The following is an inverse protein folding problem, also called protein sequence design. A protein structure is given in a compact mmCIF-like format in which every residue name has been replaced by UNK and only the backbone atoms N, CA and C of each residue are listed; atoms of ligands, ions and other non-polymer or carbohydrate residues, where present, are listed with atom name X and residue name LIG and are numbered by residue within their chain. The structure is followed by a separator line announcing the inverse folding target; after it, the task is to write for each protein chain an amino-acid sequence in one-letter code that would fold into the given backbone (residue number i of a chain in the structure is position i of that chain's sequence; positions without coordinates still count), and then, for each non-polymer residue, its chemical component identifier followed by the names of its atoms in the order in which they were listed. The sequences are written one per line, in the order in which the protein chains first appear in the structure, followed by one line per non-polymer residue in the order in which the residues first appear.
data_IF_160352838597
#
_entry.id   IF_160352838597
#
_cell.length_a   1.000
_cell.length_b   1.000
_cell.length_c   1.000
_cell.angle_alpha   90.00
_cell.angle_beta   90.00
_cell.angle_gamma   90.00
#
_symmetry.space_group_name_H-M   'P 1'
#
loop_
_entity.id
_entity.type
_entity.pdbx_description
1 polymer ?
#
# COMPACT_ATOMS: atom_id res chain seq x y z
N UNK A 1 7.58 -7.39 43.36
CA UNK A 1 8.64 -8.22 42.32
C UNK A 1 8.90 -8.29 41.24
N UNK A 2 7.98 -7.81 40.12
CA UNK A 2 7.82 -7.31 38.85
C UNK A 2 9.35 -5.87 38.81
N UNK A 3 8.48 -5.00 39.67
CA UNK A 3 9.72 -3.86 39.77
C UNK A 3 11.46 -4.25 40.02
N UNK A 4 11.53 -5.14 40.43
CA UNK A 4 13.27 -5.57 40.99
C UNK A 4 13.95 -5.99 38.93
N UNK A 5 12.75 -6.63 38.58
CA UNK A 5 12.84 -7.46 37.26
C UNK A 5 13.36 -6.14 36.40
N UNK A 6 12.97 -5.43 36.39
CA UNK A 6 12.74 -4.51 35.29
C UNK A 6 14.01 -3.37 35.49
N UNK A 7 14.64 -3.33 36.94
CA UNK A 7 15.69 -2.60 37.52
C UNK A 7 16.87 -2.97 37.39
N UNK A 8 16.90 -4.60 36.90
CA UNK A 8 18.17 -5.50 36.52
C UNK A 8 18.02 -5.36 35.24
N UNK A 9 16.99 -5.49 34.47
CA UNK A 9 17.66 -5.36 33.40
C UNK A 9 17.56 -4.42 32.55
N UNK A 10 17.32 -2.90 33.53
CA UNK A 10 17.59 -1.55 32.77
C UNK A 10 19.35 -1.92 32.92
N UNK A 11 20.08 -2.21 34.07
CA UNK A 11 21.14 -1.94 34.60
C UNK A 11 21.97 -2.72 33.56
N UNK A 12 21.26 -3.75 32.67
CA UNK A 12 21.96 -5.02 32.15
C UNK A 12 22.12 -3.71 30.43
N UNK A 13 21.20 -3.79 30.04
CA UNK A 13 21.28 -2.84 29.38
C UNK A 13 21.85 -1.76 29.26
N UNK A 14 22.43 -1.08 30.46
CA UNK A 14 23.24 0.32 30.62
C UNK A 14 25.05 -0.51 30.67
N UNK A 15 25.21 -1.81 30.90
CA UNK A 15 26.51 -2.55 31.32
C UNK A 15 26.70 -2.61 29.60
N UNK A 16 26.47 -3.09 29.38
CA UNK A 16 26.55 -3.77 27.23
C UNK A 16 25.78 -2.67 26.14
N UNK A 17 26.28 -1.18 26.69
CA UNK A 17 25.30 -0.29 25.89
C UNK A 17 25.36 -0.49 24.42
N UNK A 18 26.76 -0.99 23.67
CA UNK A 18 26.76 -0.77 22.44
C UNK A 18 26.13 -2.25 21.79
N UNK A 19 26.08 -2.93 22.52
CA UNK A 19 25.34 -4.99 21.89
C UNK A 19 24.30 -4.75 21.98
N UNK A 20 23.60 -3.76 22.92
CA UNK A 20 22.05 -3.63 23.27
C UNK A 20 21.76 -2.34 22.39
N UNK A 21 22.33 -1.15 22.36
CA UNK A 21 21.83 -0.18 21.66
C UNK A 21 22.10 -1.31 19.46
N UNK A 22 22.73 -1.74 19.27
CA UNK A 22 22.53 -2.52 17.60
C UNK A 22 21.77 -3.18 17.31
N UNK A 23 21.29 -3.72 18.54
CA UNK A 23 20.43 -5.43 18.69
C UNK A 23 18.80 -4.39 18.87
N UNK A 24 18.46 -3.48 19.51
CA UNK A 24 17.41 -2.59 19.72
C UNK A 24 17.31 -1.73 18.26
N UNK A 25 17.95 -0.82 17.82
CA UNK A 25 18.11 0.16 16.57
C UNK A 25 17.98 -1.18 15.26
N UNK A 26 18.93 -2.41 15.32
CA UNK A 26 18.24 -3.29 13.88
C UNK A 26 17.07 -3.88 14.44
N UNK A 27 16.60 -4.48 15.52
CA UNK A 27 15.54 -5.01 15.50
C UNK A 27 14.16 -3.90 15.02
N UNK A 28 14.11 -2.41 15.73
CA UNK A 28 13.28 -1.55 15.57
C UNK A 28 13.30 -1.27 13.94
N UNK A 29 14.18 -0.91 13.56
CA UNK A 29 14.53 -0.77 11.91
C UNK A 29 13.81 -1.81 10.84
N UNK A 30 14.15 -2.92 11.26
CA UNK A 30 12.97 -3.89 10.35
C UNK A 30 12.01 -3.81 10.39
N UNK A 31 11.35 -3.76 12.22
CA UNK A 31 10.00 -3.81 11.90
C UNK A 31 9.76 -2.57 11.44
N UNK A 32 10.07 -1.29 11.52
CA UNK A 32 9.55 -0.30 10.90
C UNK A 32 9.26 -0.31 9.38
N UNK A 33 10.57 -0.74 8.84
CA UNK A 33 10.83 -1.46 7.48
C UNK A 33 9.27 -2.22 6.81
N UNK A 34 9.58 -3.22 7.53
CA UNK A 34 8.36 -4.07 7.54
C UNK A 34 6.85 -3.31 7.53
N UNK A 35 6.77 -2.73 8.84
CA UNK A 35 5.48 -1.71 8.65
C UNK A 35 4.90 -0.92 7.70
N UNK A 36 6.01 -0.17 7.42
CA UNK A 36 6.03 0.90 5.80
C UNK A 36 5.67 0.24 5.10
N UNK A 37 6.55 -0.66 4.73
CA UNK A 37 5.81 -1.52 3.30
C UNK A 37 4.65 -2.00 3.23
N UNK A 38 4.16 -2.63 4.43
CA UNK A 38 2.76 -3.17 4.62
C UNK A 38 1.80 -2.34 4.57
N UNK A 39 1.80 -0.98 4.85
CA UNK A 39 1.25 0.00 4.67
C UNK A 39 1.32 0.85 3.19
N UNK A 40 2.07 0.88 2.61
CA UNK A 40 2.23 1.38 1.43
C UNK A 40 1.56 0.32 0.28
N UNK A 41 1.65 -1.25 0.75
CA UNK A 41 0.99 -2.15 -0.31
C UNK A 41 -0.76 -2.03 0.04
N UNK A 42 -0.90 -1.91 1.61
CA UNK A 42 -2.08 -1.41 1.61
C UNK A 42 -2.93 -0.27 1.05
N UNK A 43 -2.15 0.88 1.12
CA UNK A 43 -2.34 2.22 0.56
C UNK A 43 -2.84 2.15 -1.08
N UNK A 44 -1.16 1.20 -1.50
CA UNK A 44 -1.63 0.75 -3.59
C UNK A 44 -3.22 -0.19 -3.47
N UNK A 45 -3.54 -1.14 -2.53
CA UNK A 45 -4.36 -1.70 -3.51
C UNK A 45 -5.55 -1.10 -2.73
N UNK A 46 -5.75 -0.01 -1.47
CA UNK A 46 -6.34 0.57 -1.59
C UNK A 46 -6.70 1.76 -2.67
N UNK A 47 -5.68 2.19 -3.48
CA UNK A 47 -6.05 2.91 -4.52
C UNK A 47 -6.81 2.55 -5.39
N UNK A 48 -6.13 1.09 -5.94
CA UNK A 48 -7.29 -0.31 -6.94
C UNK A 48 -8.04 -0.25 -6.59
N UNK A 49 -8.52 -0.37 -5.19
CA UNK A 49 -9.95 -0.38 -4.63
C UNK A 49 -10.86 1.07 -4.54
N UNK A 50 -9.85 1.92 -4.55
CA UNK A 50 -10.77 3.57 -4.43
C UNK A 50 -12.21 3.79 -5.45
N UNK A 51 -11.96 2.64 -6.58
CA UNK A 51 -12.65 2.67 -7.59
C UNK A 51 -14.21 1.42 -7.52
N UNK A 52 -14.73 1.74 -6.30
CA UNK A 52 -15.92 1.26 -5.90
C UNK A 52 -16.33 0.76 -6.59
N UNK A 53 -16.68 1.06 -8.02
CA UNK A 53 -17.43 0.47 -9.19
C UNK A 53 -16.25 -0.28 -10.15
N UNK A 54 -14.87 -0.86 -9.80
CA UNK A 54 -14.03 -1.94 -10.92
C UNK A 54 -15.20 -2.60 -11.35
N UNK A 55 -15.99 -3.02 -11.33
CA UNK A 55 -16.65 -4.25 -11.76
C UNK A 55 -17.60 -3.25 -13.32
N UNK A 56 -17.49 -1.53 -12.98
CA UNK A 56 -18.35 -1.06 -14.03
C UNK A 56 -17.32 -0.23 -14.81
N UNK A 57 -16.34 -0.68 -15.31
CA UNK A 57 -15.48 0.24 -16.02
C UNK A 57 -15.64 -0.90 -17.42
N UNK A 58 -17.15 -0.10 -17.38
CA UNK A 58 -17.58 -0.44 -19.18
C UNK A 58 -16.30 0.42 -20.33
N UNK A 59 -16.10 -0.14 -20.97
CA UNK A 59 -15.26 0.94 -22.07
C UNK A 59 -16.45 1.17 -23.07
N UNK A 60 -16.56 2.28 -23.69
CA UNK A 60 -18.08 2.44 -24.23
C UNK A 60 -17.16 2.53 -25.71
N UNK A 61 -17.29 1.45 -26.20
CA UNK A 61 -16.53 1.51 -27.84
C UNK A 61 -17.64 1.72 -28.40
N UNK A 62 -17.18 3.10 -29.81
CA UNK A 62 -18.61 2.97 -30.77
C UNK A 62 -17.87 2.16 -31.77
N UNK A 63 -18.96 1.32 -32.17
CA UNK A 63 -19.46 0.37 -33.16
C UNK A 63 -19.76 1.40 -34.24
N UNK A 64 -18.95 1.98 -35.45
CA UNK A 64 -19.64 2.23 -36.67
C UNK A 64 -19.84 1.50 -37.38
N UNK A 65 -21.40 0.71 -38.31
CA UNK A 65 -21.22 -0.19 -39.59
C UNK A 65 -21.82 0.35 -40.87
N UNK A 66 -21.02 0.74 -41.42
CA UNK A 66 -21.01 1.46 -42.90
C UNK A 66 -21.06 -0.15 -43.84
N UNK A 67 -22.15 -0.37 -44.37
CA UNK A 67 -21.74 -1.62 -45.52
C UNK A 67 -21.21 -2.56 -45.79
N UNK A 68 -20.78 -3.36 -44.23
CA UNK A 68 -19.92 -4.48 -44.27
C UNK A 68 -18.70 -4.35 -43.57
N UNK A 69 -17.61 -3.07 -43.70
CA UNK A 69 -17.10 -3.44 -42.94
C UNK A 69 -17.18 -2.23 -41.72
N UNK A 70 -17.08 -2.97 -40.48
CA UNK A 70 -16.95 -2.68 -39.17
C UNK A 70 -15.78 -2.02 -38.63
N UNK A 71 -15.60 -0.66 -38.18
CA UNK A 71 -14.56 0.02 -37.85
C UNK A 71 -14.64 0.06 -36.43
N UNK A 72 -14.15 -0.19 -35.04
CA UNK A 72 -14.11 0.23 -34.20
C UNK A 72 -13.00 1.05 -33.47
N UNK A 73 -13.56 2.41 -33.01
CA UNK A 73 -12.58 3.53 -32.69
C UNK A 73 -12.92 4.05 -31.12
N UNK A 74 -11.63 3.99 -30.57
CA UNK A 74 -11.90 4.70 -29.36
C UNK A 74 -12.40 6.17 -29.55
N UNK A 75 -13.64 6.73 -30.10
CA UNK A 75 -13.74 7.97 -30.14
C UNK A 75 -15.15 8.41 -29.25
N UNK A 76 -15.38 8.75 -28.49
CA UNK A 76 -16.61 9.18 -27.99
C UNK A 76 -16.45 11.10 -27.82
N UNK A 77 -17.85 11.76 -28.49
CA UNK A 77 -17.74 13.30 -28.48
C UNK A 77 -18.27 13.34 -27.40
N UNK A 78 -18.48 12.83 -26.13
CA UNK A 78 -19.26 13.49 -25.08
C UNK A 78 -18.66 12.77 -23.78
N UNK A 79 -18.05 13.34 -22.76
CA UNK A 79 -17.34 13.50 -21.50
C UNK A 79 -18.48 12.16 -20.63
N UNK A 80 -18.16 10.61 -20.85
CA UNK A 80 -18.79 9.70 -19.91
C UNK A 80 -18.70 9.47 -18.49
N UNK A 81 -17.17 10.27 -18.00
CA UNK A 81 -17.07 10.21 -17.05
C UNK A 81 -17.18 11.18 -16.04
N UNK A 82 -17.67 11.33 -14.48
CA UNK A 82 -18.29 12.11 -14.12
C UNK A 82 -16.89 13.18 -13.74
N UNK A 83 -16.86 14.69 -13.29
CA UNK A 83 -15.84 15.46 -12.96
C UNK A 83 -15.38 14.98 -11.38
#
# INVERSE_FOLDING_TARGET
MIKNYFKIAWRNLWKNKVFSTVNIIGLSIGLTCCLLMALYIQHELSYDNFQAKGDRAVRVIMEYNMGGSVSKGNYTSTKVMPS
#
